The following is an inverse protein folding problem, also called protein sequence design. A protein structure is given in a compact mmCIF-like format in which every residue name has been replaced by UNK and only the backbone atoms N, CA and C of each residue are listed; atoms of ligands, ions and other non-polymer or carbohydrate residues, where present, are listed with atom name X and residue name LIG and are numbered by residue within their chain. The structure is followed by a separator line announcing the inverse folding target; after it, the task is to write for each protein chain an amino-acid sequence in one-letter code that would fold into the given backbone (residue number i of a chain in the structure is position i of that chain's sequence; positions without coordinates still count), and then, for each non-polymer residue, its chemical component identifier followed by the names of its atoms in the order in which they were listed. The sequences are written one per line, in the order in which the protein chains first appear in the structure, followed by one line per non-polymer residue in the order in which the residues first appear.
data_IF_062804866032
#
_entry.id   IF_062804866032
#
_cell.length_a   1.000
_cell.length_b   1.000
_cell.length_c   1.000
_cell.angle_alpha   90.00
_cell.angle_beta   90.00
_cell.angle_gamma   90.00
#
_symmetry.space_group_name_H-M   'P 1'
#
loop_
_entity.id
_entity.type
_entity.pdbx_description
1 polymer ?
#
# COMPACT_ATOMS: atom_id res chain seq x y z
N UNK A 1 -29.57 -9.02 -20.27
CA UNK A 1 -28.93 -9.03 -19.37
C UNK A 1 -27.67 -9.27 -20.37
N UNK A 2 -26.36 -8.63 -20.45
CA UNK A 2 -24.84 -8.73 -20.68
C UNK A 2 -24.77 -9.22 -19.15
N UNK A 3 -23.24 -10.42 -19.53
CA UNK A 3 -22.77 -10.73 -18.58
C UNK A 3 -21.91 -9.73 -17.45
N UNK A 4 -21.80 -8.63 -17.59
CA UNK A 4 -21.20 -7.41 -16.70
C UNK A 4 -22.46 -6.75 -16.17
N UNK A 5 -23.63 -6.93 -16.79
CA UNK A 5 -24.83 -6.14 -16.01
C UNK A 5 -25.45 -7.13 -15.08
N UNK A 6 -24.98 -8.39 -14.86
CA UNK A 6 -25.18 -9.39 -13.85
C UNK A 6 -24.25 -9.46 -12.73
N UNK A 7 -22.97 -9.13 -13.33
CA UNK A 7 -22.04 -9.04 -12.67
C UNK A 7 -22.37 -8.24 -11.67
N UNK A 8 -22.66 -6.24 -12.29
CA UNK A 8 -22.89 -5.34 -11.50
C UNK A 8 -23.96 -5.28 -10.56
N UNK A 9 -24.89 -5.93 -11.11
CA UNK A 9 -26.15 -5.85 -9.82
C UNK A 9 -25.70 -7.03 -9.15
N UNK A 10 -25.17 -7.82 -9.26
CA UNK A 10 -24.92 -8.75 -8.24
C UNK A 10 -23.65 -8.27 -7.19
N UNK A 11 -22.87 -7.23 -7.56
CA UNK A 11 -21.70 -6.67 -6.80
C UNK A 11 -23.26 -6.00 -6.00
N UNK A 12 -23.93 -4.93 -6.77
CA UNK A 12 -24.65 -3.87 -5.94
C UNK A 12 -25.64 -4.28 -5.34
N UNK A 13 -26.13 -5.71 -5.58
CA UNK A 13 -27.44 -6.49 -4.24
C UNK A 13 -26.48 -6.56 -2.88
N UNK A 14 -24.75 -7.39 -3.19
CA UNK A 14 -24.18 -7.62 -1.75
C UNK A 14 -24.16 -6.27 -0.82
N UNK A 15 -23.33 -5.76 -1.75
CA UNK A 15 -22.70 -4.39 -1.30
C UNK A 15 -24.01 -3.62 -0.51
N UNK A 16 -25.06 -3.70 -1.02
CA UNK A 16 -26.38 -3.34 -0.45
C UNK A 16 -26.86 -3.83 0.85
N UNK A 17 -26.68 -5.24 0.92
CA UNK A 17 -27.31 -6.43 1.60
C UNK A 17 -26.22 -6.29 2.99
N UNK A 18 -24.26 -6.16 2.55
CA UNK A 18 -23.73 -5.64 3.65
C UNK A 18 -23.78 -4.54 4.40
N UNK A 19 -24.64 -3.13 3.87
CA UNK A 19 -24.60 -1.85 4.54
C UNK A 19 -25.98 -2.19 5.14
N UNK A 20 -27.03 -2.52 4.52
CA UNK A 20 -28.25 -2.37 6.06
C UNK A 20 -27.66 -3.59 6.76
N UNK A 21 -27.35 -4.96 6.84
CA UNK A 21 -26.90 -5.71 7.98
C UNK A 21 -26.04 -5.06 8.68
N UNK A 22 -25.27 -4.22 8.55
CA UNK A 22 -24.06 -3.20 9.42
C UNK A 22 -24.98 -2.11 9.89
N UNK A 23 -25.60 -1.71 9.34
CA UNK A 23 -26.76 -0.72 9.52
C UNK A 23 -27.60 -0.83 10.70
N UNK A 24 -28.03 -2.56 10.27
CA UNK A 24 -29.37 -2.72 11.48
C UNK A 24 -28.41 -3.15 13.06
N UNK A 25 -27.40 -4.30 13.01
CA UNK A 25 -26.06 -4.61 13.86
C UNK A 25 -25.87 -2.95 14.60
N UNK A 26 -25.43 -1.92 14.14
CA UNK A 26 -25.28 -0.94 14.91
C UNK A 26 -26.63 -0.06 15.85
N UNK A 27 -27.64 0.35 15.08
CA UNK A 27 -28.65 0.57 15.43
C UNK A 27 -29.32 -0.08 16.16
N UNK A 28 -30.19 -1.43 15.94
CA UNK A 28 -30.81 -2.16 16.57
C UNK A 28 -30.10 -3.13 17.56
N UNK A 29 -28.98 -3.08 18.08
CA UNK A 29 -28.50 -4.15 18.84
C UNK A 29 -27.49 -3.14 20.14
N UNK A 30 -27.76 -4.32 20.74
CA UNK A 30 -26.91 -3.95 22.11
C UNK A 30 -25.19 -4.10 22.44
N UNK A 31 -24.98 -4.23 21.12
CA UNK A 31 -23.16 -4.29 20.18
C UNK A 31 -23.00 -3.41 19.97
N UNK A 32 -24.01 -2.38 19.52
CA UNK A 32 -23.84 -1.13 19.01
C UNK A 32 -22.20 -0.49 19.81
N UNK A 33 -21.87 -0.21 20.80
CA UNK A 33 -21.05 0.58 21.21
C UNK A 33 -19.66 -0.09 20.71
N UNK A 34 -19.79 -1.48 21.41
CA UNK A 34 -18.39 -2.22 21.14
C UNK A 34 -18.10 -2.33 19.25
N UNK A 35 -19.33 -2.45 18.57
CA UNK A 35 -18.95 -2.62 16.91
C UNK A 35 -18.02 -1.19 16.36
N UNK A 36 -19.03 -0.22 16.91
CA UNK A 36 -18.57 0.92 16.76
C UNK A 36 -17.08 1.41 17.29
N UNK A 37 -16.77 0.70 18.65
CA UNK A 37 -15.18 0.96 18.60
C UNK A 37 -14.49 0.15 18.42
N UNK A 38 -14.87 -0.99 17.64
CA UNK A 38 -14.23 -1.40 16.80
C UNK A 38 -13.73 -0.84 15.40
N UNK A 39 -14.72 -0.42 15.29
CA UNK A 39 -14.99 0.22 13.70
C UNK A 39 -13.87 1.17 13.94
N UNK A 40 -13.95 1.83 14.81
CA UNK A 40 -13.08 3.28 15.25
C UNK A 40 -11.68 2.89 15.62
N UNK A 41 -11.57 1.70 16.28
CA UNK A 41 -10.23 1.04 16.09
C UNK A 41 -9.50 0.93 15.08
N UNK A 42 -10.30 0.42 14.22
CA UNK A 42 -9.68 0.19 12.89
C UNK A 42 -8.75 1.02 12.25
N UNK A 43 -9.89 1.71 12.39
CA UNK A 43 -9.71 3.14 11.80
C UNK A 43 -8.50 4.08 11.74
N UNK A 44 -8.24 4.63 13.26
CA UNK A 44 -7.08 4.62 13.84
C UNK A 44 -5.65 3.63 13.75
N UNK A 45 -5.95 2.58 14.16
CA UNK A 45 -4.99 1.66 13.86
C UNK A 45 -4.70 1.85 12.05
N UNK A 46 -5.66 2.03 11.00
CA UNK A 46 -5.23 2.22 9.59
C UNK A 46 -4.27 3.24 9.71
N UNK A 47 -4.94 4.14 10.25
CA UNK A 47 -4.08 5.82 10.03
C UNK A 47 -2.77 6.07 10.75
N UNK A 48 -2.61 5.45 11.89
CA UNK A 48 -1.25 5.63 12.65
C UNK A 48 -0.32 4.10 12.46
N UNK A 49 -1.05 3.13 11.59
CA UNK A 49 0.08 2.23 10.79
C UNK A 49 0.54 2.85 9.71
N UNK A 50 0.10 3.83 8.89
CA UNK A 50 0.78 4.09 8.22
C UNK A 50 1.65 5.21 8.27
N UNK A 51 1.36 6.33 9.13
CA UNK A 51 2.16 7.29 9.92
C UNK A 51 3.20 6.30 10.71
N UNK A 52 3.25 5.50 11.38
CA UNK A 52 4.02 4.39 11.59
C UNK A 52 4.93 4.05 11.20
N UNK A 53 4.69 3.56 10.07
CA UNK A 53 5.54 2.89 8.56
C UNK A 53 6.27 3.92 7.85
N UNK A 54 5.54 5.18 7.87
CA UNK A 54 6.43 6.45 7.19
C UNK A 54 7.57 6.98 8.02
N UNK A 55 7.17 6.82 9.71
CA UNK A 55 8.23 7.41 10.64
C UNK A 55 9.49 6.48 10.51
N UNK A 56 9.08 5.11 10.93
CA UNK A 56 10.05 3.70 10.71
C UNK A 56 10.94 4.18 9.71
N UNK A 57 10.27 4.18 8.02
CA UNK A 57 11.10 4.09 6.96
C UNK A 57 12.09 5.69 7.24
N UNK A 58 11.52 7.11 7.27
CA UNK A 58 12.33 8.07 7.87
C UNK A 58 13.50 7.14 8.73
N UNK A 59 13.04 7.15 9.73
CA UNK A 59 14.18 6.58 11.26
C UNK A 59 15.28 5.91 11.26
N UNK A 60 14.64 4.80 9.70
CA UNK A 60 16.15 3.74 9.32
C UNK A 60 16.75 3.64 8.41
N UNK A 61 16.48 4.76 7.55
CA UNK A 61 16.81 5.10 6.39
C UNK A 61 17.74 6.18 6.93
N UNK A 62 19.15 5.78 6.43
CA UNK A 62 20.24 7.09 6.37
C UNK A 62 19.48 7.86 5.47
N UNK A 63 20.01 9.14 6.03
CA UNK A 63 20.11 10.49 5.08
C UNK A 63 20.61 10.14 3.58
N UNK A 64 19.84 10.38 2.86
CA UNK A 64 20.08 10.26 1.60
C UNK A 64 21.31 10.67 1.02
N UNK A 65 22.57 9.60 0.46
CA UNK A 65 24.37 10.14 0.54
C UNK A 65 23.93 10.63 -0.28
N UNK A 66 24.83 12.07 -0.22
CA UNK A 66 25.15 13.54 -0.94
C UNK A 66 25.20 12.58 -2.79
N UNK A 67 24.19 13.15 -3.22
CA UNK A 67 24.29 12.79 -4.84
C UNK A 67 25.55 12.77 -5.39
N UNK A 68 26.59 13.54 -5.09
CA UNK A 68 28.05 13.05 -5.32
C UNK A 68 28.89 11.54 -5.20
N UNK A 69 28.63 11.35 -4.39
CA UNK A 69 28.78 9.94 -4.23
C UNK A 69 28.20 9.15 -4.93
N UNK A 70 26.87 8.94 -5.29
CA UNK A 70 26.01 8.27 -5.67
C UNK A 70 26.24 8.13 -7.39
N UNK A 71 26.38 9.38 -7.55
CA UNK A 71 27.32 9.72 -9.05
C UNK A 71 28.04 8.80 -9.56
N UNK A 72 29.54 9.35 -8.59
CA UNK A 72 30.50 8.66 -8.85
C UNK A 72 30.49 6.58 -8.76
N UNK A 73 30.04 6.43 -7.80
CA UNK A 73 29.64 4.72 -7.88
C UNK A 73 28.87 4.59 -8.91
N UNK A 74 28.09 4.77 -9.54
CA UNK A 74 27.16 4.88 -10.92
C UNK A 74 28.22 5.10 -12.20
N UNK A 75 28.85 6.14 -11.73
CA UNK A 75 29.98 6.38 -13.13
C UNK A 75 30.95 5.39 -12.99
N UNK A 76 31.43 4.66 -11.97
CA UNK A 76 32.47 3.38 -12.23
C UNK A 76 32.16 2.22 -12.25
N UNK A 77 30.23 1.91 -11.73
CA UNK A 77 29.84 0.58 -12.25
C UNK A 77 29.43 0.93 -13.79
N UNK A 78 29.37 1.90 -14.49
CA UNK A 78 29.31 1.98 -15.98
C UNK A 78 30.42 1.78 -16.37
N UNK A 79 31.61 2.75 -16.39
CA UNK A 79 33.10 2.24 -16.77
C UNK A 79 33.43 1.02 -16.98
N UNK A 80 32.69 0.41 -15.60
CA UNK A 80 33.16 -0.79 -15.44
C UNK A 80 32.51 -2.06 -16.43
N UNK A 81 31.39 -1.75 -16.67
CA UNK A 81 30.43 -2.56 -17.43
C UNK A 81 30.96 -2.02 -19.03
N UNK A 82 31.29 -1.27 -19.53
CA UNK A 82 31.66 -0.57 -20.77
C UNK A 82 32.90 -1.29 -21.27
N UNK A 83 34.15 -1.68 -20.17
CA UNK A 83 35.07 -2.05 -20.23
C UNK A 83 35.07 -3.55 -20.59
N UNK A 84 34.26 -4.10 -19.81
CA UNK A 84 33.47 -5.46 -19.59
C UNK A 84 33.19 -5.69 -21.86
N UNK A 85 32.80 -5.15 -21.53
CA UNK A 85 31.80 -5.60 -22.79
C UNK A 85 33.20 -5.05 -24.16
N UNK A 86 33.34 -3.78 -23.91
CA UNK A 86 34.68 -3.92 -25.05
C UNK A 86 35.84 -4.93 -25.12
N UNK A 87 35.55 -6.01 -24.15
CA UNK A 87 37.10 -6.82 -23.74
C UNK A 87 36.36 -7.67 -23.93
N UNK A 88 34.81 -8.15 -24.28
CA UNK A 88 34.05 -9.18 -24.52
C UNK A 88 33.94 -9.10 -26.33
N UNK A 89 33.83 -7.82 -26.35
CA UNK A 89 34.00 -7.78 -27.68
C UNK A 89 35.24 -7.71 -28.96
N UNK A 90 36.42 -7.47 -28.46
CA UNK A 90 38.15 -7.85 -29.03
C UNK A 90 38.15 -9.46 -28.51
N UNK A 91 37.52 -10.22 -28.14
CA UNK A 91 37.93 -11.74 -28.48
C UNK A 91 37.22 -12.56 -29.23
#
# INVERSE_FOLDING_TARGET
MSRDQIVGAGILLISAAVIIAYLYLVFLTEFSLLLLKITGAVAVVGVFGILGWIGYTLATTPPPKPIEEIEKEIEEEMKKVEKKETKETEK
#
